data_IF_999757025623
#
_entry.id   IF_999757025623
#
_cell.length_a   1.000
_cell.length_b   1.000
_cell.length_c   1.000
_cell.angle_alpha   90.00
_cell.angle_beta   90.00
_cell.angle_gamma   90.00
#
_symmetry.space_group_name_H-M   'P 1'
#
loop_
_entity.id
_entity.type
_entity.pdbx_description
1 polymer ?
#
# COMPACT_ATOMS: atom_id res chain seq x y z
N UNK A 1 -7.28 0.51 22.76
CA UNK A 1 -7.67 0.95 21.51
C UNK A 1 -9.07 0.10 21.22
N UNK A 2 -9.96 0.72 20.88
CA UNK A 2 -11.33 0.28 20.05
C UNK A 2 -12.01 -0.41 20.93
N UNK A 3 -11.92 -0.59 22.71
CA UNK A 3 -13.09 -1.18 23.07
C UNK A 3 -13.19 -0.90 24.71
N UNK A 4 -12.73 0.25 24.95
CA UNK A 4 -12.99 1.26 25.94
C UNK A 4 -14.51 2.23 25.82
N UNK A 5 -15.69 1.75 26.88
CA UNK A 5 -16.54 2.63 26.92
C UNK A 5 -15.99 3.47 27.28
N UNK A 6 -15.83 4.38 26.46
CA UNK A 6 -15.11 5.92 27.64
C UNK A 6 -16.46 6.65 28.70
N UNK A 7 -16.50 6.32 30.16
CA UNK A 7 -17.10 6.67 30.69
C UNK A 7 -17.12 8.43 31.23
N UNK A 8 -17.72 9.44 30.55
CA UNK A 8 -17.31 10.77 31.08
C UNK A 8 -18.17 11.41 32.15
N UNK A 9 -17.26 11.96 33.23
CA UNK A 9 -17.77 12.29 34.60
C UNK A 9 -18.75 13.79 34.33
N UNK A 10 -18.48 14.28 33.39
CA UNK A 10 -18.96 16.09 33.08
C UNK A 10 -19.25 16.26 31.71
N UNK A 11 -20.43 17.12 31.26
CA UNK A 11 -20.33 17.55 29.44
C UNK A 11 -19.35 18.02 29.13
N UNK A 12 -18.27 18.61 29.94
CA UNK A 12 -17.30 19.39 29.36
C UNK A 12 -16.22 18.25 28.85
N UNK A 13 -15.83 17.26 29.48
CA UNK A 13 -15.24 16.01 28.73
C UNK A 13 -15.68 15.50 27.96
N UNK A 14 -16.71 15.66 27.50
CA UNK A 14 -17.77 14.67 26.76
C UNK A 14 -17.79 15.48 25.07
N UNK A 15 -17.59 17.07 25.54
CA UNK A 15 -17.70 18.28 24.26
C UNK A 15 -16.44 17.90 23.68
N UNK A 16 -15.28 18.03 24.86
CA UNK A 16 -14.17 17.72 24.43
C UNK A 16 -13.52 17.05 23.43
N UNK A 17 -14.05 15.50 23.49
CA UNK A 17 -13.71 14.38 23.09
C UNK A 17 -14.70 14.47 21.64
N UNK A 18 -15.38 14.66 21.67
CA UNK A 18 -16.76 14.69 20.08
C UNK A 18 -15.91 15.57 19.63
N UNK A 19 -15.43 16.93 19.84
CA UNK A 19 -14.67 17.90 19.56
C UNK A 19 -13.46 17.29 18.84
N UNK A 20 -12.69 16.52 19.42
CA UNK A 20 -11.55 15.53 18.65
C UNK A 20 -11.63 14.63 17.94
N UNK A 21 -12.73 14.22 18.27
CA UNK A 21 -13.57 12.91 17.20
C UNK A 21 -13.48 13.67 15.89
N UNK A 22 -14.34 14.56 15.77
CA UNK A 22 -14.67 15.33 14.61
C UNK A 22 -13.26 15.55 13.59
N UNK A 23 -12.80 16.36 14.83
CA UNK A 23 -11.14 16.73 14.21
C UNK A 23 -10.63 15.10 12.88
N UNK A 24 -10.43 14.35 13.95
CA UNK A 24 -10.05 13.19 13.30
C UNK A 24 -10.87 12.57 12.16
N UNK A 25 -12.02 12.57 12.17
CA UNK A 25 -12.64 11.94 11.40
C UNK A 25 -12.99 12.69 9.67
N UNK A 26 -12.80 14.30 9.98
CA UNK A 26 -12.73 15.52 8.81
C UNK A 26 -11.31 15.19 8.59
N UNK A 27 -9.68 15.09 8.90
CA UNK A 27 -8.32 14.79 8.53
C UNK A 27 -8.87 13.61 7.92
N UNK A 28 -9.31 12.36 8.16
CA UNK A 28 -9.66 10.69 8.05
C UNK A 28 -10.28 11.11 6.26
N UNK A 29 -11.50 11.75 6.27
CA UNK A 29 -12.36 11.96 4.88
C UNK A 29 -11.38 12.70 4.30
N UNK A 30 -11.11 13.79 4.18
CA UNK A 30 -9.93 14.23 3.40
C UNK A 30 -8.96 13.74 3.14
N UNK A 31 -8.23 12.61 3.70
CA UNK A 31 -7.16 11.77 3.75
C UNK A 31 -7.69 10.70 1.97
N UNK A 32 -8.75 10.46 2.49
CA UNK A 32 -10.00 9.56 1.59
C UNK A 32 -9.88 10.61 -0.02
N UNK A 33 -10.46 11.58 0.19
CA UNK A 33 -11.03 12.27 -0.71
C UNK A 33 -9.99 12.94 -1.70
N UNK A 34 -8.97 13.07 -1.19
CA UNK A 34 -8.09 14.07 -1.66
C UNK A 34 -6.79 12.27 -2.05
N UNK A 35 -7.07 11.06 -2.68
CA UNK A 35 -6.85 9.88 -3.09
C UNK A 35 -5.33 9.74 -2.56
N UNK A 36 -5.12 10.51 -1.39
CA UNK A 36 -3.52 10.47 -0.40
C UNK A 36 -3.66 8.69 -0.23
N UNK A 37 -4.60 8.15 0.40
CA UNK A 37 -4.74 6.58 0.49
C UNK A 37 -4.89 5.67 -0.36
N UNK A 38 -5.07 6.05 -2.15
CA UNK A 38 -5.43 5.27 -2.74
C UNK A 38 -3.96 4.29 -3.06
N UNK A 39 -3.31 4.24 -3.09
CA UNK A 39 -2.03 3.74 -2.94
C UNK A 39 -2.08 2.23 -2.25
N UNK A 40 -2.66 2.33 -1.18
CA UNK A 40 -2.82 1.12 -0.05
C UNK A 40 -4.21 0.32 -0.97
N UNK A 41 -4.53 0.73 -1.98
CA UNK A 41 -5.35 -0.13 -2.44
C UNK A 41 -6.57 -0.74 -1.40
N UNK A 42 -7.02 -0.06 -0.51
CA UNK A 42 -7.92 -0.68 0.64
C UNK A 42 -8.83 0.16 0.49
N UNK A 43 -10.11 -0.35 0.67
CA UNK A 43 -11.46 0.24 0.42
C UNK A 43 -11.48 0.87 1.70
N UNK A 44 -11.92 2.29 1.67
CA UNK A 44 -12.05 3.73 2.63
C UNK A 44 -13.39 3.05 3.69
N UNK A 45 -14.32 2.01 3.90
CA UNK A 45 -14.72 1.85 4.69
C UNK A 45 -13.87 1.33 5.61
N UNK A 46 -12.76 0.24 5.47
CA UNK A 46 -11.95 -0.41 6.44
C UNK A 46 -10.72 0.71 6.78
N UNK A 47 -10.62 1.86 5.87
CA UNK A 47 -9.34 2.59 6.36
C UNK A 47 -10.42 3.22 7.50
N UNK A 48 -11.72 3.50 7.44
CA UNK A 48 -12.91 4.41 9.03
C UNK A 48 -12.77 3.29 9.46
N UNK A 49 -12.85 2.34 9.47
CA UNK A 49 -12.94 0.53 10.39
C UNK A 49 -11.79 0.89 11.96
N UNK A 50 -10.77 1.09 11.13
CA UNK A 50 -9.02 1.02 11.17
C UNK A 50 -9.08 2.04 12.44
N UNK A 51 -9.57 3.75 11.23
CA UNK A 51 -9.32 4.68 12.68
C UNK A 51 -10.35 4.86 13.80
N UNK A 52 -11.61 4.32 13.38
CA UNK A 52 -12.64 4.25 14.30
C UNK A 52 -11.82 3.52 15.74
N UNK A 53 -11.09 2.23 15.36
CA UNK A 53 -10.60 1.46 16.42
C UNK A 53 -9.54 2.18 17.06
N UNK A 54 -8.73 2.64 16.35
CA UNK A 54 -7.28 3.45 16.57
C UNK A 54 -7.35 4.41 17.68
N UNK A 55 -8.17 5.09 17.43
CA UNK A 55 -9.00 6.31 18.21
C UNK A 55 -10.20 6.35 18.98
N UNK A 56 -10.72 5.52 18.97
CA UNK A 56 -11.56 4.79 19.97
C UNK A 56 -13.34 6.06 19.15
N UNK A 57 -13.34 5.85 18.25
CA UNK A 57 -14.46 6.77 17.23
C UNK A 57 -15.68 6.06 17.22
N UNK A 58 -16.76 6.25 17.44
CA UNK A 58 -17.77 5.85 16.95
C UNK A 58 -17.97 6.08 15.55
N UNK A 59 -18.12 4.59 15.38
CA UNK A 59 -18.54 4.20 13.57
C UNK A 59 -19.52 5.53 12.84
N UNK A 60 -20.83 5.72 13.66
CA UNK A 60 -21.26 6.69 13.40
C UNK A 60 -20.73 7.92 12.71
N UNK A 61 -20.66 8.24 13.39
CA UNK A 61 -19.32 9.67 12.65
C UNK A 61 -19.15 9.49 11.31
N UNK A 62 -18.67 9.08 11.14
CA UNK A 62 -17.55 8.60 9.51
C UNK A 62 -19.52 8.34 8.67
N UNK A 63 -20.10 7.89 9.09
CA UNK A 63 -21.38 8.15 7.96
C UNK A 63 -22.28 9.23 8.40
N UNK A 64 -22.54 10.06 8.76
CA UNK A 64 -23.11 11.35 9.30
C UNK A 64 -22.62 12.08 7.94
N UNK A 65 -21.11 11.90 7.35
CA UNK A 65 -20.29 12.63 6.34
C UNK A 65 -19.87 12.03 5.18
N UNK A 66 -20.69 10.85 4.88
CA UNK A 66 -21.07 10.06 3.78
C UNK A 66 -22.18 10.13 2.58
N UNK A 67 -23.40 11.19 3.17
CA UNK A 67 -24.45 10.99 2.45
C UNK A 67 -25.18 12.20 2.11
N UNK A 68 -23.91 13.90 2.26
CA UNK A 68 -24.18 14.39 2.18
C UNK A 68 -23.41 15.84 1.01
N UNK A 69 -23.48 16.34 0.15
CA UNK A 69 -22.64 17.18 -0.78
C UNK A 69 -22.04 18.18 -0.33
N UNK A 70 -22.66 18.34 1.29
CA UNK A 70 -22.28 19.71 1.79
C UNK A 70 -21.30 19.52 3.00
N UNK A 71 -20.23 19.17 2.71
CA UNK A 71 -19.06 19.35 3.33
C UNK A 71 -19.09 20.46 4.53
N UNK A 72 -20.16 21.04 5.49
CA UNK A 72 -19.90 22.40 5.57
C UNK A 72 -19.21 22.06 7.26
N UNK A 73 -17.93 22.44 7.62
CA UNK A 73 -17.54 22.26 8.33
C UNK A 73 -18.46 22.83 9.94
N UNK A 74 -19.11 21.82 10.98
CA UNK A 74 -19.29 22.64 11.96
C UNK A 74 -18.66 23.04 12.50
N UNK A 75 -18.64 24.88 13.21
CA UNK A 75 -17.75 25.91 13.82
C UNK A 75 -18.00 25.13 15.69
N UNK A 76 -16.63 25.02 16.12
CA UNK A 76 -16.94 24.35 17.42
C UNK A 76 -17.76 25.71 18.39
N UNK A 77 -18.25 25.16 19.41
CA UNK A 77 -18.86 26.58 19.93
C UNK A 77 -18.64 27.14 20.70
N UNK A 78 -17.01 27.54 21.10
CA UNK A 78 -16.32 27.94 21.66
C UNK A 78 -14.93 27.50 21.34
N UNK A 79 -13.95 28.66 21.96
CA UNK A 79 -12.19 28.72 20.94
C UNK A 79 -11.70 27.25 22.09
N UNK A 80 -11.84 26.67 22.87
CA UNK A 80 -11.49 25.70 23.53
C UNK A 80 -11.70 24.58 23.50
N UNK A 81 -12.96 24.35 22.50
CA UNK A 81 -12.83 22.87 22.16
C UNK A 81 -12.69 23.18 20.27
N UNK A 82 -13.11 24.63 19.61
CA UNK A 82 -12.19 24.69 18.50
C UNK A 82 -10.76 24.47 18.70
N UNK A 83 -9.55 24.79 19.59
CA UNK A 83 -8.55 24.25 19.54
C UNK A 83 -8.11 22.66 19.59
N UNK A 84 -8.98 22.33 20.19
CA UNK A 84 -8.92 20.61 20.47
C UNK A 84 -9.29 20.09 19.19
N UNK A 85 -10.39 20.88 18.51
CA UNK A 85 -10.63 20.02 17.23
C UNK A 85 -9.45 20.07 16.08
N UNK A 86 -8.99 21.67 15.91
CA UNK A 86 -7.90 22.09 15.00
C UNK A 86 -6.29 21.39 15.01
N UNK A 87 -6.49 20.74 16.54
CA UNK A 87 -5.11 19.57 17.21
C UNK A 87 -5.76 18.65 16.50
N UNK A 88 -6.40 17.89 16.73
CA UNK A 88 -6.72 16.78 16.00
C UNK A 88 -6.65 16.18 14.36
N UNK A 89 -7.37 17.51 13.84
CA UNK A 89 -6.96 17.52 12.60
C UNK A 89 -6.14 17.83 12.16
N UNK A 90 -5.47 18.31 12.86
CA UNK A 90 -3.33 18.56 12.42
C UNK A 90 -2.70 17.24 12.52
N UNK A 91 -3.42 16.06 12.80
CA UNK A 91 -3.22 14.99 12.72
C UNK A 91 -2.89 14.47 12.09
N UNK A 92 -3.06 14.73 10.55
CA UNK A 92 -3.63 14.26 9.47
C UNK A 92 -2.32 13.04 8.82
N UNK A 93 -1.14 13.79 9.38
CA UNK A 93 0.20 13.19 8.41
C UNK A 93 0.23 12.07 9.33
N UNK A 94 0.41 11.92 10.62
CA UNK A 94 0.37 10.83 11.68
C UNK A 94 -0.32 9.55 11.27
N UNK A 95 -1.81 10.21 11.45
CA UNK A 95 -3.05 9.12 10.77
C UNK A 95 -2.50 8.57 9.34
N UNK A 96 -2.09 9.04 8.17
CA UNK A 96 -1.80 8.46 7.25
C UNK A 96 -0.66 7.65 7.67
N UNK A 97 0.57 8.17 7.98
CA UNK A 97 1.73 7.24 8.34
C UNK A 97 1.23 5.85 9.30
N UNK A 98 -0.02 6.12 10.61
CA UNK A 98 -0.28 4.78 10.99
C UNK A 98 -1.20 3.88 10.03
N UNK A 99 -1.93 4.07 9.01
CA UNK A 99 -2.47 3.49 7.86
C UNK A 99 -1.25 2.83 6.62
N UNK A 100 -0.18 3.77 6.82
CA UNK A 100 0.71 2.98 5.99
C UNK A 100 1.99 1.92 6.56
N UNK A 101 1.81 2.21 8.02
CA UNK A 101 2.76 1.15 8.95
C UNK A 101 1.92 -0.14 8.82
N UNK A 102 0.49 -0.38 9.13
CA UNK A 102 -0.25 -1.09 9.26
C UNK A 102 -0.61 -1.67 7.82
N UNK A 103 -0.20 -0.94 6.63
CA UNK A 103 -0.83 -1.84 5.42
C UNK A 103 1.04 -2.17 5.17
N UNK A 104 1.74 -1.94 5.88
CA UNK A 104 3.19 -2.80 5.64
C UNK A 104 3.54 -3.86 6.30
N UNK A 105 2.65 -3.59 7.44
CA UNK A 105 2.84 -4.51 8.36
C UNK A 105 1.98 -6.02 7.35
N UNK A 106 0.85 -5.82 6.81
CA UNK A 106 0.56 -6.82 6.11
C UNK A 106 1.22 -7.55 4.85
N UNK A 107 1.77 -6.66 4.08
CA UNK A 107 2.85 -7.03 3.16
C UNK A 107 3.99 -8.19 3.37
N UNK A 108 4.51 -7.11 4.68
CA UNK A 108 5.60 -7.99 5.25
C UNK A 108 5.51 -9.64 5.95
N UNK A 109 3.88 -9.55 6.42
CA UNK A 109 3.68 -10.57 7.34
C UNK A 109 3.50 -11.99 5.67
N UNK A 110 3.54 -11.43 4.95
CA UNK A 110 3.13 -12.07 3.40
C UNK A 110 4.65 -12.41 3.31
N UNK A 111 5.55 -11.36 2.86
CA UNK A 111 6.79 -11.79 2.60
C UNK A 111 7.48 -13.16 3.40
N UNK A 112 7.28 -12.67 4.87
CA UNK A 112 7.97 -13.18 5.86
C UNK A 112 7.72 -14.67 6.41
N UNK A 113 6.29 -15.41 5.68
CA UNK A 113 5.65 -16.32 6.15
C UNK A 113 5.63 -17.45 4.08
N UNK A 114 5.85 -16.80 3.68
CA UNK A 114 6.48 -17.42 2.13
C UNK A 114 7.45 -16.87 1.41
N UNK A 115 8.49 -16.26 1.35
CA UNK A 115 9.81 -16.47 0.90
C UNK A 115 10.20 -17.02 0.79
N UNK A 116 10.72 -18.33 1.61
CA UNK A 116 10.89 -19.93 1.57
C UNK A 116 10.78 -20.58 0.70
N UNK A 117 9.77 -20.34 -0.06
CA UNK A 117 9.22 -21.34 -1.42
C UNK A 117 10.23 -20.96 -2.67
N UNK A 118 11.17 -19.82 -2.23
CA UNK A 118 11.51 -19.82 -3.18
C UNK A 118 13.04 -19.20 -3.52
N UNK A 119 13.54 -19.85 -2.37
CA UNK A 119 15.13 -19.72 -1.67
C UNK A 119 15.79 -21.01 -2.59
N UNK A 120 16.85 -20.61 -3.26
CA UNK A 120 17.63 -21.52 -3.72
C UNK A 120 18.95 -21.60 -3.76
N UNK A 121 19.44 -21.69 -2.32
CA UNK A 121 20.77 -21.51 -2.26
C UNK A 121 21.88 -22.07 -3.32
N UNK A 122 21.47 -23.26 -3.57
CA UNK A 122 22.37 -24.05 -4.90
C UNK A 122 22.80 -23.45 -6.24
N UNK A 123 21.81 -21.92 -6.14
CA UNK A 123 22.09 -21.46 -7.64
C UNK A 123 22.62 -19.63 -7.37
N UNK A 124 22.48 -19.47 -5.94
CA UNK A 124 22.83 -18.06 -5.82
C UNK A 124 21.58 -17.47 -5.06
N UNK A 125 20.65 -17.64 -5.60
CA UNK A 125 19.38 -17.04 -4.78
C UNK A 125 18.89 -17.25 -2.93
N UNK A 126 19.67 -16.84 -2.75
CA UNK A 126 19.77 -16.73 -0.47
C UNK A 126 18.18 -15.97 -0.32
N UNK A 127 17.85 -15.90 0.81
CA UNK A 127 16.74 -15.38 2.15
C UNK A 127 17.02 -14.23 1.31
N UNK A 128 17.63 -13.26 1.24
CA UNK A 128 17.75 -11.87 1.05
C UNK A 128 17.43 -11.12 -0.41
N UNK A 129 18.18 -12.17 -1.50
CA UNK A 129 17.90 -12.12 -3.11
C UNK A 129 16.31 -11.75 -2.74
N UNK A 130 15.66 -13.18 -2.22
CA UNK A 130 13.77 -13.45 -2.70
C UNK A 130 13.17 -12.34 -2.06
N UNK A 131 13.60 -12.05 -0.48
CA UNK A 131 12.83 -10.96 -0.06
C UNK A 131 13.06 -9.24 -0.68
N UNK A 132 14.04 -8.73 -0.73
CA UNK A 132 14.65 -7.88 -1.70
C UNK A 132 13.35 -7.72 -2.78
N UNK A 133 13.86 -8.86 -4.14
CA UNK A 133 12.80 -8.89 -4.96
C UNK A 133 11.16 -9.01 -4.52
N UNK A 134 10.76 -9.53 -3.84
CA UNK A 134 9.51 -9.41 -2.84
C UNK A 134 9.12 -8.08 -3.18
N UNK A 135 9.66 -6.93 -2.02
CA UNK A 135 9.51 -5.93 -1.76
C UNK A 135 9.68 -5.20 -2.66
N UNK A 136 10.44 -5.46 -4.27
CA UNK A 136 10.43 -4.18 -5.02
C UNK A 136 9.26 -4.97 -5.98
N UNK A 137 8.91 -5.58 -6.17
CA UNK A 137 7.33 -6.12 -6.53
C UNK A 137 6.17 -5.24 -6.06
N UNK A 138 5.98 -5.57 -4.59
CA UNK A 138 5.12 -5.16 -3.53
C UNK A 138 4.94 -3.89 -3.23
N UNK A 139 5.82 -3.31 -3.70
CA UNK A 139 6.05 -1.76 -3.19
C UNK A 139 6.37 -0.81 -4.05
N UNK A 140 6.07 -0.82 -5.52
CA UNK A 140 6.62 -0.17 -6.45
C UNK A 140 6.22 1.37 -6.63
N UNK A 141 5.59 1.89 -5.33
CA UNK A 141 5.95 3.64 -5.41
C UNK A 141 6.82 4.14 -3.84
N UNK A 142 7.16 3.11 -2.90
CA UNK A 142 8.15 3.16 -1.91
C UNK A 142 9.40 3.38 -2.63
N UNK A 143 10.81 3.79 -2.09
CA UNK A 143 12.10 3.65 -2.24
C UNK A 143 12.32 2.24 -1.99
N UNK A 144 13.43 1.74 -2.46
CA UNK A 144 13.72 0.09 -2.22
C UNK A 144 14.99 0.08 -0.97
N UNK A 145 15.44 1.26 -0.64
CA UNK A 145 16.10 1.01 0.50
C UNK A 145 15.13 1.55 1.73
N UNK A 146 13.88 2.41 1.32
CA UNK A 146 13.56 2.70 2.75
C UNK A 146 12.53 1.53 3.31
N UNK A 147 11.82 0.64 2.11
CA UNK A 147 11.21 -0.68 2.54
C UNK A 147 12.09 -1.69 3.01
N UNK A 148 13.17 -1.82 2.21
CA UNK A 148 13.89 -2.40 3.05
C UNK A 148 14.54 -2.51 4.21
N UNK A 149 14.86 -0.96 4.72
CA UNK A 149 15.49 -0.67 5.97
C UNK A 149 14.48 -1.54 7.12
N UNK A 150 12.65 -0.64 6.52
CA UNK A 150 11.69 -0.83 7.48
C UNK A 150 11.40 -2.53 7.58
N UNK A 151 11.33 -3.54 6.70
CA UNK A 151 11.74 -5.07 6.27
C UNK A 151 12.53 -5.57 7.50
N UNK A 152 13.85 -5.25 7.26
CA UNK A 152 14.62 -5.94 8.45
C UNK A 152 14.20 -5.20 9.86
N UNK A 153 13.63 -4.05 10.38
CA UNK A 153 13.13 -3.83 11.75
C UNK A 153 11.87 -4.45 12.09
N UNK A 154 11.13 -5.42 10.89
CA UNK A 154 10.17 -5.44 10.41
C UNK A 154 10.07 -6.95 11.98
N UNK A 155 9.04 -6.98 13.09
CA UNK A 155 8.79 -8.39 13.71
C UNK A 155 7.40 -9.08 13.64
N UNK A 156 7.20 -9.98 13.23
CA UNK A 156 5.99 -11.00 13.25
C UNK A 156 4.99 -10.64 14.76
N UNK A 157 4.22 -10.11 15.07
CA UNK A 157 3.43 -10.22 16.34
C UNK A 157 1.85 -10.30 15.91
N UNK A 158 1.30 -10.64 16.93
CA UNK A 158 -0.13 -10.86 16.92
C UNK A 158 -0.76 -9.05 16.85
N UNK A 159 -1.60 -9.07 16.14
CA UNK A 159 -2.44 -8.02 16.31
C UNK A 159 -3.72 -7.61 16.50
N UNK A 160 -4.26 -6.52 17.28
CA UNK A 160 -5.64 -6.73 17.61
C UNK A 160 -6.64 -7.04 16.10
N UNK A 161 -7.89 -8.07 16.72
CA UNK A 161 -8.44 -8.39 15.22
C UNK A 161 -9.24 -6.69 14.25
N UNK A 162 -8.82 -5.81 14.54
CA UNK A 162 -9.61 -4.54 14.24
C UNK A 162 -8.38 -4.34 12.68
N UNK A 163 -7.44 -4.50 13.43
CA UNK A 163 -6.25 -3.74 12.96
C UNK A 163 -5.79 -5.17 11.55
N UNK A 164 -5.53 -6.37 12.25
CA UNK A 164 -5.46 -7.49 11.86
C UNK A 164 -7.08 -7.40 10.41
N UNK A 165 -7.64 -7.40 10.37
CA UNK A 165 -8.49 -6.99 9.45
C UNK A 165 -8.11 -5.69 8.43
N UNK A 166 -7.80 -4.97 8.27
CA UNK A 166 -7.06 -4.08 7.64
C UNK A 166 -5.81 -4.64 6.84
N UNK A 167 -5.05 -5.19 7.87
CA UNK A 167 -4.06 -5.47 7.69
C UNK A 167 -3.56 -6.74 6.22
N UNK A 168 -4.70 -7.86 6.83
CA UNK A 168 -5.43 -9.11 6.15
C UNK A 168 -5.38 -8.54 4.77
N UNK A 169 -6.24 -7.57 4.13
CA UNK A 169 -6.72 -6.73 2.80
C UNK A 169 -4.94 -6.90 1.99
N UNK A 170 -4.49 -6.19 2.70
CA UNK A 170 -3.07 -6.19 2.07
C UNK A 170 -1.79 -7.42 2.14
N UNK A 171 -2.03 -8.32 3.06
CA UNK A 171 -1.83 -9.69 2.94
C UNK A 171 -2.32 -10.45 1.69
N UNK A 172 -3.84 -10.11 1.63
CA UNK A 172 -4.47 -10.73 0.84
C UNK A 172 -3.93 -10.55 -1.15
N UNK A 173 -3.92 -9.25 -0.74
CA UNK A 173 -3.93 -8.42 -2.14
C UNK A 173 -2.39 -8.93 -2.54
N UNK A 174 -1.32 -8.68 -1.83
CA UNK A 174 0.17 -9.59 -2.16
C UNK A 174 0.11 -10.75 -2.80
N UNK A 175 -0.64 -11.99 -1.69
CA UNK A 175 -0.68 -13.11 -1.82
C UNK A 175 -1.33 -13.35 -3.33
N UNK A 176 -2.52 -12.42 -4.13
CA UNK A 176 -3.30 -12.64 -4.86
C UNK A 176 -2.00 -12.11 -5.99
N UNK A 177 -1.36 -10.89 -6.12
CA UNK A 177 -0.13 -10.21 -7.14
C UNK A 177 0.77 -11.49 -7.08
N UNK A 178 1.32 -11.89 -6.13
CA UNK A 178 2.39 -12.27 -5.92
C UNK A 178 2.07 -13.60 -7.21
N UNK A 179 1.39 -14.32 -7.01
CA UNK A 179 1.60 -15.20 -7.90
C UNK A 179 1.46 -15.10 -9.84
N UNK A 180 0.42 -14.05 -9.84
CA UNK A 180 1.39 -13.44 -11.22
C UNK A 180 2.14 -13.04 -11.61
N UNK A 181 3.15 -12.32 -10.63
CA UNK A 181 4.02 -11.47 -10.50
C UNK A 181 5.67 -12.42 -10.60
N UNK A 182 5.20 -13.42 -9.69
CA UNK A 182 6.10 -14.62 -9.25
C UNK A 182 6.48 -15.45 -10.44
N UNK A 183 5.31 -15.95 -11.44
CA UNK A 183 5.52 -16.98 -12.83
C UNK A 183 6.69 -16.52 -13.58
N UNK A 184 6.40 -15.30 -13.53
CA UNK A 184 7.18 -14.57 -14.55
C UNK A 184 9.01 -14.50 -13.92
N UNK A 185 9.11 -14.00 -12.72
CA UNK A 185 10.44 -14.06 -12.11
C UNK A 185 10.93 -15.59 -12.28
N UNK A 186 10.01 -16.13 -11.37
CA UNK A 186 10.82 -17.58 -11.02
C UNK A 186 10.85 -18.36 -12.32
N UNK A 187 10.14 -17.90 -13.49
CA UNK A 187 10.75 -18.49 -15.24
C UNK A 187 12.04 -18.05 -15.28
N UNK A 188 12.53 -16.82 -15.52
CA UNK A 188 13.39 -15.75 -15.63
C UNK A 188 14.87 -16.54 -14.44
N UNK A 189 14.01 -17.05 -13.18
CA UNK A 189 14.96 -17.07 -12.37
C UNK A 189 15.73 -18.80 -12.71
N UNK A 190 14.45 -19.75 -13.18
CA UNK A 190 14.96 -21.05 -14.09
C UNK A 190 15.99 -21.11 -14.91
N UNK A 191 15.70 -19.97 -16.06
CA UNK A 191 16.09 -20.09 -16.96
C UNK A 191 17.78 -20.22 -16.43
N UNK A 192 18.04 -19.16 -15.27
CA UNK A 192 19.64 -18.84 -14.97
C UNK A 192 19.95 -19.71 -14.44
N UNK A 193 19.28 -20.46 -13.78
CA UNK A 193 19.51 -21.57 -12.86
C UNK A 193 19.85 -22.65 -13.89
N UNK A 194 19.50 -22.99 -15.32
CA UNK A 194 19.74 -23.73 -16.54
C UNK A 194 20.90 -22.97 -17.33
N UNK A 195 21.83 -22.31 -16.79
CA UNK A 195 22.46 -21.34 -17.47
C UNK A 195 21.57 -20.97 -19.00
N UNK A 196 20.94 -20.67 -18.96
CA UNK A 196 20.30 -20.23 -20.64
C UNK A 196 20.11 -18.54 -20.29
N UNK A 197 20.36 -18.16 -19.78
CA UNK A 197 20.71 -16.87 -20.02
C UNK A 197 21.44 -16.25 -18.51
N UNK A 198 22.59 -15.14 -18.79
CA UNK A 198 23.53 -14.90 -17.86
C UNK A 198 22.44 -14.45 -16.91
N UNK A 199 23.31 -14.21 -15.49
CA UNK A 199 23.15 -14.40 -13.73
C UNK A 199 22.76 -12.68 -13.78
N UNK A 200 23.18 -11.97 -14.51
CA UNK A 200 23.48 -10.68 -13.97
C UNK A 200 22.18 -9.77 -15.06
N UNK A 201 21.18 -10.58 -15.62
CA UNK A 201 20.08 -10.09 -16.77
C UNK A 201 19.08 -9.28 -15.64
N UNK A 202 18.74 -8.37 -15.48
CA UNK A 202 17.63 -7.43 -14.83
C UNK A 202 16.73 -7.98 -15.67
N UNK A 203 15.38 -8.04 -14.37
CA UNK A 203 13.97 -8.55 -15.12
C UNK A 203 12.82 -7.41 -14.69
N UNK A 204 12.82 -6.73 -15.75
CA UNK A 204 11.76 -5.50 -16.05
C UNK A 204 10.51 -6.18 -16.35
N UNK A 205 9.38 -5.56 -15.19
CA UNK A 205 8.15 -6.12 -15.41
C UNK A 205 7.07 -5.09 -14.90
N UNK A 206 5.88 -5.04 -15.73
CA UNK A 206 5.41 -3.60 -15.54
C UNK A 206 3.91 -4.27 -14.66
N UNK A 207 3.99 -3.10 -13.62
CA UNK A 207 2.88 -3.47 -12.68
C UNK A 207 1.62 -2.55 -12.63
N UNK A 208 0.20 -3.17 -12.02
CA UNK A 208 -0.65 -2.45 -12.27
C UNK A 208 -0.51 -2.07 -10.85
N UNK A 209 -1.04 0.00 -10.78
CA UNK A 209 -1.13 0.11 -9.30
C UNK A 209 -1.93 1.20 -9.55
N UNK A 210 -3.04 1.27 -8.02
CA UNK A 210 -4.02 2.46 -7.97
C UNK A 210 -5.20 2.21 -9.18
N UNK A 211 -5.34 0.75 -8.50
CA UNK A 211 -6.54 0.28 -9.06
C UNK A 211 -6.78 -0.11 -10.21
N UNK A 212 -5.46 -0.01 -11.10
CA UNK A 212 -5.42 -0.25 -12.55
C UNK A 212 -5.38 0.52 -13.37
N UNK A 213 -5.09 1.95 -12.75
CA UNK A 213 -5.01 3.41 -13.39
C UNK A 213 -3.83 3.94 -14.24
N UNK A 214 -2.54 2.97 -13.06
CA UNK A 214 -1.32 3.76 -13.57
C UNK A 214 -0.36 2.09 -13.49
N UNK A 215 0.49 2.17 -14.40
CA UNK A 215 1.59 0.91 -15.16
C UNK A 215 2.96 1.29 -14.62
N UNK A 216 3.50 0.66 -13.79
CA UNK A 216 5.16 1.14 -13.33
C UNK A 216 5.80 0.11 -13.55
N UNK A 217 6.90 -0.03 -14.95
CA UNK A 217 8.59 -0.60 -14.56
C UNK A 217 9.22 -1.12 -13.60
N UNK A 218 8.98 -2.15 -13.33
CA UNK A 218 9.75 -2.64 -12.34
C UNK A 218 11.03 -3.31 -12.37
N UNK A 219 12.19 -2.91 -12.13
CA UNK A 219 13.47 -3.83 -12.64
C UNK A 219 14.29 -4.08 -11.20
N UNK A 220 14.04 -5.83 -11.13
CA UNK A 220 14.56 -6.50 -10.41
C UNK A 220 15.63 -6.95 -10.57
N UNK A 221 16.63 -6.69 -9.61
CA UNK A 221 18.38 -7.56 -10.01
C UNK A 221 18.36 -8.76 -9.38
N UNK A 222 19.02 -9.46 -9.99
CA UNK A 222 18.99 -10.71 -9.89
C UNK A 222 20.71 -11.06 -9.18
N UNK A 223 21.01 -10.58 -9.33
CA UNK A 223 22.55 -10.49 -8.48
C UNK A 223 22.81 -9.36 -7.00
N UNK A 224 23.36 -9.99 -6.35
CA UNK A 224 23.74 -9.15 -5.14
C UNK A 224 24.50 -7.96 -4.98
N UNK A 225 25.53 -8.16 -6.19
CA UNK A 225 26.73 -7.26 -6.20
C UNK A 225 26.19 -5.46 -6.98
N UNK A 226 25.38 -5.37 -7.20
CA UNK A 226 24.56 -4.36 -7.57
C UNK A 226 24.62 -2.95 -6.75
N UNK A 227 26.12 -2.61 -6.70
CA UNK A 227 26.21 -1.40 -5.92
C UNK A 227 26.05 -0.35 -6.83
N UNK A 228 24.37 -0.01 -6.80
CA UNK A 228 24.60 1.55 -7.55
C UNK A 228 22.77 1.17 -7.63
N UNK A 229 22.00 1.64 -6.11
CA UNK A 229 20.46 1.89 -6.49
C UNK A 229 20.38 3.49 -6.51
N UNK A 230 20.19 3.36 -8.30
CA UNK A 230 19.51 3.97 -8.86
C UNK A 230 18.08 3.74 -9.81
N UNK A 231 16.62 2.86 -8.83
CA UNK A 231 15.51 2.88 -10.16
C UNK A 231 15.71 3.96 -10.60
N UNK A 232 15.84 4.11 -11.71
CA UNK A 232 14.98 5.16 -12.77
C UNK A 232 13.93 5.10 -12.94
N UNK A 233 12.81 5.25 -12.43
CA UNK A 233 11.44 5.53 -12.04
C UNK A 233 11.05 5.81 -13.86
N UNK A 234 11.41 5.06 -14.83
CA UNK A 234 9.69 5.75 -15.86
C UNK A 234 8.16 5.16 -15.34
N UNK A 235 7.51 6.26 -15.45
CA UNK A 235 6.21 6.15 -15.58
C UNK A 235 5.68 6.16 -16.61
N UNK A 236 5.17 5.23 -16.97
CA UNK A 236 4.61 5.31 -18.49
C UNK A 236 3.23 5.38 -17.89
N UNK A 237 2.12 6.39 -18.68
CA UNK A 237 1.26 6.53 -19.09
C UNK A 237 0.26 5.36 -19.77
N UNK A 238 -1.13 5.09 -19.61
CA UNK A 238 -1.81 4.06 -19.72
C UNK A 238 -1.88 4.54 -21.55
N UNK A 239 -1.69 4.89 -22.20
CA UNK A 239 -2.02 5.23 -23.99
C UNK A 239 -0.97 4.90 -24.27
N UNK A 240 0.53 4.92 -23.87
CA UNK A 240 1.55 4.57 -24.75
C UNK A 240 2.39 2.75 -24.38
N UNK A 241 1.47 1.99 -23.34
CA UNK A 241 1.38 0.66 -23.45
C UNK A 241 0.86 -0.30 -24.66
N UNK A 242 -0.07 0.55 -25.58
CA UNK A 242 -1.02 -0.05 -26.21
C UNK A 242 0.07 -0.01 -27.86
N UNK A 243 0.86 0.68 -28.26
CA UNK A 243 1.60 0.13 -29.23
C UNK A 243 2.57 -0.53 -29.43
N UNK A 244 2.57 -1.63 -29.56
CA UNK A 244 3.47 -2.60 -29.69
C UNK A 244 3.09 -2.95 -31.11
N UNK A 245 3.34 -2.62 -32.08
CA UNK A 245 3.15 -2.98 -33.58
C UNK A 245 2.21 -4.00 -33.82
N UNK A 246 1.40 -3.77 -34.54
CA UNK A 246 0.91 -4.40 -35.57
C UNK A 246 0.68 -3.83 -36.92
N UNK A 247 1.87 -4.36 -37.71
CA UNK A 247 2.10 -4.26 -38.90
C UNK A 247 1.77 -5.24 -39.46
N UNK A 248 0.31 -5.30 -39.90
CA UNK A 248 -0.18 -6.14 -40.60
C UNK A 248 -0.44 -5.33 -42.13
N UNK A 249 0.52 -6.25 -42.94
CA UNK A 249 0.96 -5.93 -44.43
C UNK A 249 -0.36 -6.25 -44.99
N UNK A 250 -1.21 -5.25 -45.52
CA UNK A 250 -1.95 -5.13 -46.76
C UNK A 250 -1.18 -5.35 -48.02
N UNK A 251 -1.02 -5.98 -48.26
CA UNK A 251 -0.41 -6.41 -49.85
C UNK A 251 -0.97 -6.88 -50.74
N UNK A 252 -1.97 -5.74 -51.78
CA UNK A 252 -2.43 -6.05 -52.71
C UNK A 252 -2.16 -7.59 -53.43
N UNK A 253 -3.21 -8.07 -54.07
CA UNK A 253 -3.31 -9.01 -55.52
C UNK A 253 -4.82 -8.44 -55.68
N UNK A 254 -5.25 -7.45 -56.73
CA UNK A 254 -5.75 -7.17 -57.85
C UNK A 254 -5.64 -8.08 -58.79
N UNK A 255 -6.52 -8.51 -59.42
CA UNK A 255 -6.53 -8.73 -61.14
C UNK A 255 -5.44 -10.12 -61.87
N UNK A 256 -6.18 -11.00 -62.11
CA UNK A 256 -6.45 -11.27 -63.84
C UNK A 256 -7.75 -12.41 -62.98
#
# INVERSE_FOLDING_TARGET
PGTRTIEYEMGVQRAHAEAHSRGIVDATEELIESGMLSKFNVDPARIRQLISYEYNIPRELFRRNGQHHDHERIEEPNLQLEETYRTAYDMKEQIARRIEDYSHFGIFTFIHNYYLNWVSSGTGRDDAVVQQTMLDILFPQTPHEVIWKEYCAFEPRRLPEPVWQFSRQRYLWAKDQWPNLSSRVTTIWTLQDFGLIPKEVDIETVISVADGRQYKLVKIHTSSDADSFESEKETVEAKDAIDVDTEEDEKETGQM
#
